data_IF_904257688505
#
_entry.id   IF_904257688505
#
_cell.length_a   1.000
_cell.length_b   1.000
_cell.length_c   1.000
_cell.angle_alpha   90.00
_cell.angle_beta   90.00
_cell.angle_gamma   90.00
#
_symmetry.space_group_name_H-M   'P 1'
#
loop_
_entity.id
_entity.type
_entity.pdbx_description
1 polymer ?
#
# COMPACT_ATOMS: atom_id res chain seq x y z
N UNK A 1 -14.72 5.71 -3.21
CA UNK A 1 -14.42 6.60 -1.65
C UNK A 1 -13.33 6.91 -2.12
N UNK A 2 -13.27 8.59 -2.15
CA UNK A 2 -11.38 8.95 -1.88
C UNK A 2 -10.98 8.53 -0.57
N UNK A 3 -9.66 8.11 -1.10
CA UNK A 3 -8.96 7.43 0.50
C UNK A 3 -7.10 8.31 0.11
N UNK A 4 -7.04 8.23 1.47
CA UNK A 4 -5.73 8.49 1.95
C UNK A 4 -4.79 7.08 2.37
N UNK A 5 -3.39 7.28 1.88
CA UNK A 5 -2.68 6.13 2.31
C UNK A 5 -1.83 6.40 2.92
N UNK A 6 -1.76 5.62 3.54
CA UNK A 6 0.05 5.69 4.69
C UNK A 6 0.94 4.61 4.89
N UNK A 7 2.19 5.18 4.38
CA UNK A 7 3.13 3.65 4.65
C UNK A 7 3.67 4.05 5.99
N UNK A 8 4.04 2.61 7.06
CA UNK A 8 4.69 3.35 8.12
C UNK A 8 6.46 2.78 8.07
N UNK A 9 6.69 3.08 6.84
CA UNK A 9 7.92 2.11 6.60
C UNK A 9 8.86 1.91 7.40
N UNK A 10 9.05 2.94 8.10
CA UNK A 10 10.04 3.50 9.55
C UNK A 10 9.71 3.00 10.72
N UNK A 11 8.52 2.84 11.10
CA UNK A 11 7.94 2.15 12.49
C UNK A 11 8.62 0.60 12.46
N UNK A 12 9.09 0.47 13.74
CA UNK A 12 9.37 -0.61 13.97
C UNK A 12 8.72 -1.62 14.71
N UNK A 13 7.46 -1.53 14.83
CA UNK A 13 6.33 -2.75 14.90
C UNK A 13 5.25 -2.54 13.91
N UNK A 14 5.04 -1.51 12.62
CA UNK A 14 4.11 -1.55 11.82
C UNK A 14 4.91 -1.36 10.43
N UNK A 15 6.25 -1.19 9.88
CA UNK A 15 6.84 -1.22 8.94
C UNK A 15 6.57 -2.02 7.58
N UNK A 16 5.76 -3.12 7.96
CA UNK A 16 4.56 -4.04 6.88
C UNK A 16 3.11 -3.39 6.81
N UNK A 17 2.92 -2.81 7.22
CA UNK A 17 1.29 -2.11 7.10
C UNK A 17 1.10 -0.66 6.23
N UNK A 18 0.12 -1.31 5.48
CA UNK A 18 -0.23 -0.18 4.73
C UNK A 18 -1.63 0.92 5.62
N UNK A 19 -1.85 1.83 5.65
CA UNK A 19 -2.72 2.58 6.78
C UNK A 19 -3.64 3.28 5.45
N UNK A 20 -5.14 2.95 5.56
CA UNK A 20 -6.25 3.76 4.92
C UNK A 20 -6.92 4.23 5.24
N UNK A 21 -7.08 5.59 5.41
CA UNK A 21 -7.75 6.40 6.20
C UNK A 21 -8.96 6.83 4.68
N UNK A 22 -10.16 6.75 5.04
CA UNK A 22 -11.50 7.38 4.45
C UNK A 22 -11.92 8.83 4.21
N UNK A 23 -11.37 9.85 3.78
CA UNK A 23 -11.41 11.06 3.34
C UNK A 23 -13.08 11.47 3.46
N UNK A 24 -14.03 10.78 3.35
CA UNK A 24 -15.10 11.28 3.62
C UNK A 24 -15.84 11.04 5.15
N UNK A 25 -15.12 10.34 5.53
CA UNK A 25 -15.36 9.86 7.11
C UNK A 25 -14.26 9.64 8.24
N UNK A 26 -13.37 10.84 8.32
CA UNK A 26 -12.00 10.94 8.75
C UNK A 26 -11.96 10.67 10.40
N UNK A 27 -13.36 10.75 10.88
CA UNK A 27 -13.29 10.01 12.45
C UNK A 27 -13.31 8.54 12.71
N UNK A 28 -13.69 7.84 11.70
CA UNK A 28 -13.69 6.45 11.31
C UNK A 28 -12.42 5.74 11.56
N UNK A 29 -12.44 4.38 12.25
CA UNK A 29 -10.80 3.73 12.69
C UNK A 29 -10.56 3.56 10.97
N UNK A 30 -9.38 3.55 10.70
CA UNK A 30 -8.30 3.24 9.64
C UNK A 30 -8.77 1.95 9.13
N UNK A 31 -8.55 1.36 7.86
CA UNK A 31 -8.21 -0.08 7.26
C UNK A 31 -6.99 -0.22 7.75
N UNK A 32 -6.18 -1.37 8.03
CA UNK A 32 -4.75 -1.50 7.81
C UNK A 32 -4.73 -2.93 7.02
N UNK A 33 -3.65 -2.73 5.96
CA UNK A 33 -3.14 -4.18 5.10
C UNK A 33 -1.91 -4.61 5.34
N UNK A 34 -2.02 -5.76 5.62
CA UNK A 34 -0.44 -6.32 6.60
C UNK A 34 0.30 -7.16 5.29
N UNK A 35 1.55 -6.38 4.82
CA UNK A 35 2.22 -7.09 3.71
C UNK A 35 3.49 -8.46 4.65
N UNK A 36 3.81 -9.21 3.59
CA UNK A 36 5.11 -9.74 4.30
C UNK A 36 6.78 -8.96 4.21
N UNK A 37 6.40 -8.01 3.60
CA UNK A 37 7.96 -6.84 3.53
C UNK A 37 7.46 -5.78 4.13
N UNK A 38 8.23 -4.78 3.89
CA UNK A 38 7.91 -3.49 4.22
C UNK A 38 7.15 -2.61 3.76
N UNK A 39 6.31 -1.55 3.49
CA UNK A 39 5.46 -1.05 2.58
C UNK A 39 6.05 0.15 2.61
N UNK A 40 6.43 0.34 0.87
CA UNK A 40 7.26 1.88 1.09
C UNK A 40 6.00 2.51 -0.24
N UNK A 41 5.81 3.86 0.05
CA UNK A 41 5.26 5.01 -1.37
C UNK A 41 4.20 4.12 -1.61
N UNK A 42 3.38 4.77 -2.12
CA UNK A 42 2.05 4.52 -2.98
C UNK A 42 2.08 5.22 -4.39
N UNK A 43 1.52 4.78 -5.38
CA UNK A 43 1.87 6.04 -6.67
C UNK A 43 0.03 5.25 -7.23
N UNK A 44 -0.37 6.44 -7.50
CA UNK A 44 -2.00 5.90 -8.10
C UNK A 44 -1.64 5.44 -10.10
N UNK A 45 -2.29 4.45 -10.29
CA UNK A 45 -2.38 4.60 -11.80
C UNK A 45 -3.00 5.78 -12.39
N UNK A 46 -3.21 6.17 -13.71
CA UNK A 46 -3.83 7.10 -14.75
C UNK A 46 -5.15 7.46 -14.26
N UNK A 47 -6.08 6.56 -14.16
CA UNK A 47 -7.43 6.51 -13.68
C UNK A 47 -7.76 6.72 -12.38
N UNK A 48 -6.63 6.26 -11.53
CA UNK A 48 -7.21 6.78 -10.21
C UNK A 48 -7.68 5.26 -9.24
N UNK A 49 -7.74 4.23 -10.01
CA UNK A 49 -8.24 3.54 -9.74
C UNK A 49 -8.05 2.30 -9.08
N UNK A 50 -6.25 2.48 -8.85
CA UNK A 50 -5.44 1.35 -8.29
C UNK A 50 -4.26 2.11 -7.86
N UNK A 51 -4.10 1.67 -6.88
CA UNK A 51 -2.64 2.23 -6.14
C UNK A 51 -1.28 1.08 -6.01
N UNK A 52 -0.70 1.48 -6.16
CA UNK A 52 0.67 0.65 -6.46
C UNK A 52 1.67 0.81 -5.28
N UNK A 53 2.19 -0.18 -5.01
CA UNK A 53 3.14 -0.13 -3.30
C UNK A 53 4.22 -0.66 -3.59
N UNK A 54 5.46 -0.59 -2.83
CA UNK A 54 6.35 -1.00 -3.16
C UNK A 54 6.79 -1.82 -1.47
N UNK A 55 6.56 -3.03 -1.92
CA UNK A 55 7.52 -4.16 -0.85
C UNK A 55 9.53 -3.69 -0.79
N UNK A 56 9.29 -3.04 -0.36
CA UNK A 56 10.54 -2.93 0.31
C UNK A 56 11.79 -4.04 0.75
N UNK A 57 12.41 -4.98 -0.32
CA UNK A 57 13.19 -5.82 0.40
C UNK A 57 14.68 -5.50 -0.75
N UNK A 58 15.89 -6.55 -0.35
CA UNK A 58 16.53 -7.05 -1.81
C UNK A 58 15.91 -7.55 -2.65
N UNK A 59 15.17 -8.53 -2.40
CA UNK A 59 14.05 -9.21 -3.50
C UNK A 59 12.96 -8.21 -3.72
N UNK A 60 12.58 -7.04 -3.65
CA UNK A 60 11.88 -6.10 -3.65
C UNK A 60 10.30 -6.66 -4.53
N UNK A 61 9.28 -6.16 -4.64
CA UNK A 61 8.06 -6.45 -5.18
C UNK A 61 6.65 -5.17 -5.34
N UNK A 62 6.23 -5.14 -6.52
CA UNK A 62 5.16 -4.43 -6.30
C UNK A 62 3.81 -4.86 -6.55
N UNK A 63 3.01 -4.04 -5.10
CA UNK A 63 1.89 -4.60 -5.37
C UNK A 63 0.05 -3.66 -6.05
N UNK A 64 0.04 -4.42 -6.75
CA UNK A 64 -1.24 -3.35 -7.55
C UNK A 64 -2.44 -3.75 -6.66
N UNK A 65 -3.11 -2.38 -5.87
CA UNK A 65 -4.25 -2.76 -5.16
C UNK A 65 -5.35 -2.13 -5.72
N UNK A 66 -6.53 -2.47 -5.61
CA UNK A 66 -8.02 -1.95 -6.48
C UNK A 66 -7.86 -0.92 -5.39
N UNK A 67 -8.68 0.00 -5.78
CA UNK A 67 -8.75 1.34 -4.73
C UNK A 67 -9.98 1.02 -4.24
N UNK A 68 -10.92 0.64 -4.89
CA UNK A 68 -12.37 0.17 -4.29
C UNK A 68 -12.66 -0.59 -3.72
N UNK A 69 -12.20 -1.59 -3.70
CA UNK A 69 -11.66 -2.98 -2.74
C UNK A 69 -11.21 -2.97 -1.28
N UNK A 70 -9.91 -2.77 -1.87
CA UNK A 70 -8.57 -2.91 -0.99
C UNK A 70 -8.15 -3.67 -1.31
N UNK A 71 -8.57 -4.68 -2.57
CA UNK A 71 -7.81 -6.03 -2.53
C UNK A 71 -6.78 -6.07 -3.60
N UNK A 72 -6.26 -6.81 -3.31
CA UNK A 72 -4.76 -6.94 -4.51
C UNK A 72 -5.46 -7.53 -5.65
N UNK A 73 -4.80 -6.98 -7.13
CA UNK A 73 -5.33 -6.90 -8.28
C UNK A 73 -4.16 -7.84 -9.21
N UNK A 74 -3.14 -7.33 -8.69
CA UNK A 74 -1.75 -7.91 -9.13
C UNK A 74 -0.47 -7.85 -8.21
N UNK A 75 0.63 -8.54 -9.08
CA UNK A 75 1.90 -8.64 -8.06
C UNK A 75 3.37 -8.61 -8.93
N UNK A 76 4.18 -7.90 -9.21
CA UNK A 76 5.34 -8.02 -9.85
C UNK A 76 6.46 -8.54 -9.28
N UNK A 77 6.88 -9.21 -9.23
CA UNK A 77 8.19 -10.29 -8.30
C UNK A 77 9.62 -9.71 -9.29
N UNK A 78 10.35 -9.93 -8.48
CA UNK A 78 12.15 -9.89 -9.53
C UNK A 78 12.11 -9.04 -9.45
N UNK A 79 12.26 -7.95 -8.63
CA UNK A 79 13.04 -7.06 -8.85
C UNK A 79 13.87 -6.63 -7.68
N UNK A 80 15.08 -6.82 -7.98
CA UNK A 80 16.30 -6.91 -7.41
C UNK A 80 16.35 -5.26 -7.49
N UNK A 81 16.63 -4.86 -5.90
CA UNK A 81 17.30 -3.60 -5.62
C UNK A 81 18.66 -3.67 -4.47
N UNK A 82 19.65 -3.14 -5.13
CA UNK A 82 20.99 -3.41 -5.02
C UNK A 82 21.13 -3.12 -3.39
#
# INVERSE_FOLDING_TARGET
SMRVYCDNTINQKKSNVLTVFDINNPDAPPTELTFKKKVVHMEYNKAGDEVWISLWDKEGEIVVIDDKTLEEKARITGLYTP
#
